data_IF_766899605108
#
_entry.id   IF_766899605108
#
_cell.length_a   1.000
_cell.length_b   1.000
_cell.length_c   1.000
_cell.angle_alpha   90.00
_cell.angle_beta   90.00
_cell.angle_gamma   90.00
#
_symmetry.space_group_name_H-M   'P 1'
#
loop_
_entity.id
_entity.type
_entity.pdbx_description
1 polymer ?
#
# COMPACT_ATOMS: atom_id res chain seq x y z
N UNK A 1 8.92 9.36 19.85
CA UNK A 1 8.44 8.44 19.26
C UNK A 1 8.83 8.65 17.51
N UNK A 2 8.72 9.60 17.37
CA UNK A 2 8.92 9.85 15.42
C UNK A 2 9.92 9.29 14.83
N UNK A 3 11.62 9.05 15.40
CA UNK A 3 12.69 8.72 15.08
C UNK A 3 12.36 7.37 14.80
N UNK A 4 12.11 6.55 15.49
CA UNK A 4 11.40 5.01 16.03
C UNK A 4 10.86 4.91 14.36
N UNK A 5 9.79 5.63 14.53
CA UNK A 5 8.44 5.46 13.47
C UNK A 5 8.68 5.64 12.24
N UNK A 6 10.05 6.45 11.75
CA UNK A 6 10.34 6.80 10.14
C UNK A 6 11.39 5.50 10.01
N UNK A 7 11.86 4.94 11.05
CA UNK A 7 13.08 3.53 10.76
C UNK A 7 12.45 2.75 10.29
N UNK A 8 11.01 2.33 11.42
CA UNK A 8 9.85 1.13 10.89
C UNK A 8 9.25 1.55 9.56
N UNK A 9 9.29 2.79 8.82
CA UNK A 9 8.45 2.91 8.41
C UNK A 9 9.38 3.07 6.64
N UNK A 10 10.64 3.41 6.78
CA UNK A 10 11.92 2.82 5.69
C UNK A 10 12.38 1.55 5.79
N UNK A 11 11.95 1.02 7.25
CA UNK A 11 12.09 -0.50 6.89
C UNK A 11 11.25 -1.09 6.19
N UNK A 12 9.91 -0.80 6.35
CA UNK A 12 8.77 -1.14 5.25
C UNK A 12 8.75 -1.31 4.12
N UNK A 13 9.40 -0.23 3.30
CA UNK A 13 9.86 -0.12 2.12
C UNK A 13 10.78 -0.78 1.80
N UNK A 14 12.22 -0.64 2.13
CA UNK A 14 13.15 -1.82 1.81
C UNK A 14 12.98 -3.10 2.02
N UNK A 15 11.82 -3.31 2.83
CA UNK A 15 11.49 -5.07 2.62
C UNK A 15 10.82 -5.27 1.23
N UNK A 16 9.82 -4.38 1.20
CA UNK A 16 8.59 -4.04 0.24
C UNK A 16 9.32 -4.50 -0.96
N UNK A 17 10.46 -3.34 -1.22
CA UNK A 17 11.34 -3.46 -2.66
C UNK A 17 12.13 -4.48 -2.92
N UNK A 18 12.67 -5.14 -1.69
CA UNK A 18 13.18 -6.70 -1.60
C UNK A 18 12.37 -7.61 -2.36
N UNK A 19 11.22 -7.50 -1.71
CA UNK A 19 10.12 -8.69 -2.09
C UNK A 19 9.93 -8.04 -3.89
N UNK A 20 9.67 -7.36 -4.08
CA UNK A 20 9.74 -7.17 -5.37
C UNK A 20 10.52 -7.37 -6.22
N UNK A 21 11.99 -7.00 -6.05
CA UNK A 21 13.01 -7.92 -6.27
C UNK A 21 13.19 -8.98 -6.43
N UNK A 22 12.68 -9.97 -5.47
CA UNK A 22 13.24 -11.26 -6.13
C UNK A 22 11.99 -11.75 -6.13
N UNK A 23 10.94 -11.78 -5.62
CA UNK A 23 9.57 -12.58 -5.63
C UNK A 23 8.51 -12.15 -6.62
N UNK A 24 8.45 -10.59 -6.89
CA UNK A 24 7.65 -10.11 -7.52
C UNK A 24 7.63 -9.37 -8.79
N UNK A 25 8.80 -9.55 -9.02
CA UNK A 25 9.59 -8.81 -10.44
C UNK A 25 8.65 -9.63 -11.77
N UNK A 26 8.66 -10.59 -11.82
CA UNK A 26 7.76 -11.23 -12.88
C UNK A 26 6.51 -10.59 -13.25
N UNK A 27 5.67 -10.24 -11.91
CA UNK A 27 4.63 -10.02 -12.00
C UNK A 27 4.24 -8.08 -12.60
N UNK A 28 4.77 -7.43 -12.14
CA UNK A 28 5.39 -5.53 -12.03
C UNK A 28 4.17 -5.32 -13.73
N UNK A 29 4.77 -5.83 -14.88
CA UNK A 29 4.25 -5.68 -15.67
C UNK A 29 3.23 -6.42 -16.44
N UNK A 30 2.93 -7.67 -15.48
CA UNK A 30 2.33 -8.50 -16.20
C UNK A 30 1.24 -8.31 -16.76
N UNK A 31 -0.19 -8.56 -17.51
CA UNK A 31 -1.30 -8.91 -17.80
C UNK A 31 -2.18 -9.26 -16.90
N UNK A 32 -3.28 -8.92 -16.61
CA UNK A 32 -4.35 -9.14 -15.79
C UNK A 32 -5.10 -10.83 -15.36
N UNK A 33 -4.62 -11.36 -16.69
CA UNK A 33 -4.77 -13.12 -15.99
C UNK A 33 -3.23 -13.36 -15.34
N UNK A 34 -2.28 -13.24 -16.02
CA UNK A 34 -1.00 -13.56 -15.72
C UNK A 34 -0.90 -13.18 -13.98
N UNK A 35 -0.84 -11.98 -13.47
CA UNK A 35 -1.34 -11.14 -12.67
C UNK A 35 -2.71 -11.81 -11.63
N UNK A 36 -3.62 -12.31 -11.91
CA UNK A 36 -4.21 -13.04 -11.10
C UNK A 36 -3.98 -15.11 -10.56
N UNK A 37 -3.95 -15.50 -12.11
CA UNK A 37 -2.87 -16.64 -12.06
C UNK A 37 -2.01 -16.85 -10.66
N UNK A 38 -0.88 -15.82 -10.64
CA UNK A 38 0.14 -15.42 -9.85
C UNK A 38 -0.93 -15.21 -8.37
N UNK A 39 -1.43 -14.04 -8.12
CA UNK A 39 -2.27 -14.08 -6.97
C UNK A 39 -2.98 -14.99 -6.63
N UNK A 40 -3.71 -15.99 -7.14
CA UNK A 40 -4.41 -17.02 -6.53
C UNK A 40 -3.43 -18.10 -5.90
N UNK A 41 -2.02 -18.38 -6.43
CA UNK A 41 -1.02 -19.28 -6.35
C UNK A 41 -0.28 -18.74 -4.79
N UNK A 42 -0.62 -17.23 -4.68
CA UNK A 42 0.58 -16.81 -3.97
C UNK A 42 -0.21 -15.76 -2.72
N UNK A 43 -1.29 -16.03 -2.29
CA UNK A 43 -2.29 -15.07 -1.90
C UNK A 43 -1.53 -14.76 -0.37
N UNK A 44 -1.06 -15.97 0.19
CA UNK A 44 -0.37 -14.97 1.32
C UNK A 44 0.94 -14.67 1.49
N UNK A 45 1.46 -14.50 0.88
CA UNK A 45 2.53 -13.70 -0.02
C UNK A 45 1.88 -12.01 0.07
N UNK A 46 1.36 -11.95 -1.28
CA UNK A 46 0.30 -10.76 -1.45
C UNK A 46 0.10 -9.87 -0.06
N UNK A 47 -0.65 -10.92 0.26
CA UNK A 47 -1.48 -10.07 1.68
C UNK A 47 0.09 -9.85 2.37
N UNK A 48 0.89 -10.17 3.19
CA UNK A 48 2.11 -10.10 3.48
C UNK A 48 2.71 -8.82 3.17
N UNK A 49 2.92 -8.54 1.39
CA UNK A 49 3.53 -7.41 0.81
C UNK A 49 2.85 -6.38 1.10
N UNK A 50 1.24 -6.68 0.65
CA UNK A 50 0.26 -5.79 1.08
C UNK A 50 0.44 -4.61 2.54
N UNK A 51 0.34 -5.90 3.02
CA UNK A 51 0.46 -5.62 4.66
C UNK A 51 1.13 -4.33 5.20
N UNK A 52 2.90 -5.16 4.76
CA UNK A 52 4.05 -4.52 4.75
C UNK A 52 3.94 -3.02 4.18
N UNK A 53 3.64 -2.57 2.63
CA UNK A 53 4.13 -1.63 1.84
C UNK A 53 2.84 -0.54 2.16
N UNK A 54 1.87 -0.48 2.68
CA UNK A 54 0.65 -0.29 2.83
C UNK A 54 0.22 0.16 4.66
N UNK A 55 0.34 -1.38 4.86
CA UNK A 55 -0.71 -0.60 7.05
C UNK A 55 0.40 -0.54 7.63
N UNK A 56 1.74 -1.25 7.37
CA UNK A 56 2.81 -0.96 8.34
C UNK A 56 3.68 0.50 7.75
N UNK A 57 3.77 0.82 7.20
CA UNK A 57 4.01 2.22 6.43
C UNK A 57 3.12 3.24 6.04
N UNK A 58 2.02 3.03 6.48
CA UNK A 58 1.07 3.75 6.48
C UNK A 58 0.37 4.61 8.19
N UNK A 59 0.73 3.30 8.79
CA UNK A 59 0.66 3.89 10.37
C UNK A 59 1.43 4.36 10.93
N UNK A 60 2.59 3.78 10.50
CA UNK A 60 3.68 4.65 11.27
C UNK A 60 4.43 5.68 10.77
N UNK A 61 3.78 6.02 9.71
CA UNK A 61 4.27 7.44 8.77
C UNK A 61 3.05 9.01 9.46
N UNK A 62 1.86 8.30 10.70
CA UNK A 62 1.08 9.26 11.41
C UNK A 62 2.07 9.92 12.32
N UNK A 63 2.97 9.08 13.36
CA UNK A 63 3.41 9.39 14.38
C UNK A 63 5.00 10.22 13.77
N UNK A 64 5.27 9.86 12.33
CA UNK A 64 6.58 10.61 11.87
C UNK A 64 6.05 11.91 11.51
N UNK A 65 4.90 12.05 10.86
CA UNK A 65 4.79 13.20 10.63
C UNK A 65 4.17 14.07 11.81
N UNK A 66 3.45 13.97 12.80
CA UNK A 66 2.96 14.22 14.35
C UNK A 66 4.39 14.78 14.60
N UNK A 67 5.38 14.38 15.12
CA UNK A 67 7.12 14.44 15.48
C UNK A 67 7.30 15.43 14.72
N UNK A 68 7.33 15.50 13.45
CA UNK A 68 7.98 16.24 12.34
C UNK A 68 7.38 17.80 12.30
N UNK A 69 6.28 17.74 12.31
CA UNK A 69 5.38 19.20 12.78
C UNK A 69 6.19 19.73 14.68
N UNK A 70 6.16 19.13 15.34
CA UNK A 70 6.17 19.71 16.82
C UNK A 70 7.53 20.08 16.55
N UNK A 71 8.35 19.33 15.74
CA UNK A 71 10.10 19.92 15.83
C UNK A 71 10.11 21.08 14.58
N UNK A 72 9.29 21.20 13.96
CA UNK A 72 9.18 22.57 12.83
C UNK A 72 8.17 23.46 13.19
N UNK A 73 7.69 23.30 13.98
CA UNK A 73 5.98 24.14 13.91
C UNK A 73 6.34 25.85 14.46
N UNK A 74 7.90 26.32 14.68
CA UNK A 74 8.29 27.17 15.42
C UNK A 74 8.87 27.71 14.27
N UNK A 75 9.19 27.12 12.93
CA UNK A 75 9.93 27.66 12.16
C UNK A 75 9.36 28.20 10.52
N UNK A 76 8.13 27.61 10.60
CA UNK A 76 7.25 28.43 9.48
C UNK A 76 5.60 28.16 9.95
N UNK A 77 5.25 29.44 9.90
CA UNK A 77 3.60 29.39 10.48
C UNK A 77 2.77 28.94 9.89
N UNK A 78 2.65 29.02 8.51
CA UNK A 78 1.80 28.56 7.51
C UNK A 78 1.86 27.10 6.91
N UNK A 79 3.20 26.90 6.64
CA UNK A 79 4.28 25.64 5.92
C UNK A 79 4.19 24.60 6.82
N UNK A 80 4.07 24.82 7.96
CA UNK A 80 4.52 23.16 8.96
C UNK A 80 2.94 22.48 9.20
N UNK A 81 1.86 23.57 9.80
CA UNK A 81 0.43 22.78 9.98
C UNK A 81 -0.23 21.99 8.19
N UNK A 82 0.30 23.07 7.34
CA UNK A 82 0.03 22.34 5.69
C UNK A 82 0.55 21.38 5.51
N UNK A 83 2.03 20.88 5.58
CA UNK A 83 2.43 19.90 5.54
C UNK A 83 2.14 18.95 5.96
N UNK A 84 1.56 19.08 7.20
CA UNK A 84 1.00 18.03 8.51
C UNK A 84 0.23 17.46 7.98
N UNK A 85 -1.31 18.70 7.39
CA UNK A 85 -2.12 18.16 7.04
C UNK A 85 -2.38 16.78 5.45
N UNK A 86 -1.20 17.25 5.07
CA UNK A 86 -0.87 16.74 3.75
C UNK A 86 -0.14 15.14 4.30
N UNK A 87 0.55 15.21 4.97
CA UNK A 87 1.28 14.39 5.80
C UNK A 87 0.23 13.02 5.70
N UNK A 88 -0.53 13.51 7.04
CA UNK A 88 -1.97 12.67 7.64
C UNK A 88 -2.94 12.35 6.91
N UNK A 89 -3.27 13.19 5.78
CA UNK A 89 -4.34 12.55 4.48
C UNK A 89 -3.57 11.50 3.44
N UNK A 90 -2.64 11.79 3.44
CA UNK A 90 -1.69 10.45 2.85
C UNK A 90 -1.56 9.45 3.45
N UNK A 91 -1.36 9.66 4.74
CA UNK A 91 -1.00 7.96 5.72
C UNK A 91 -2.29 7.44 5.67
N UNK A 92 -3.56 8.67 5.22
CA UNK A 92 -4.69 7.89 5.35
C UNK A 92 -4.98 6.80 4.29
N UNK A 93 -4.83 7.52 2.93
CA UNK A 93 -4.82 6.87 1.85
C UNK A 93 -4.08 5.80 1.45
N UNK A 94 -2.91 5.77 2.42
CA UNK A 94 -2.32 4.57 2.25
C UNK A 94 -2.30 3.64 2.87
N UNK A 95 -3.60 3.70 3.81
CA UNK A 95 -3.80 2.55 4.89
C UNK A 95 -5.25 2.37 3.99
N UNK A 96 -5.86 3.48 3.59
CA UNK A 96 -7.42 3.04 2.94
C UNK A 96 -6.96 1.43 1.82
N UNK A 97 -6.39 2.31 0.64
CA UNK A 97 -5.31 1.35 -0.26
C UNK A 97 -5.06 -0.32 0.54
N UNK A 98 -4.40 -0.07 1.43
CA UNK A 98 -3.94 -0.92 1.35
C UNK A 98 -4.94 -1.82 2.15
N UNK A 99 -6.04 -1.91 3.15
CA UNK A 99 -7.27 -2.51 3.36
C UNK A 99 -7.91 -3.06 2.30
N UNK A 100 -7.77 -2.46 1.36
CA UNK A 100 -9.02 -2.94 0.08
C UNK A 100 -8.03 -3.56 -0.49
N UNK A 101 -6.75 -3.77 -0.76
CA UNK A 101 -6.04 -4.74 -1.72
C UNK A 101 -5.85 -5.93 -1.14
N UNK A 102 -5.74 -5.86 0.68
CA UNK A 102 -5.56 -6.71 1.50
C UNK A 102 -7.15 -7.93 1.26
N UNK A 103 -8.14 -6.69 1.34
CA UNK A 103 -9.48 -7.81 0.94
C UNK A 103 -9.37 -7.85 -0.26
N UNK A 104 -8.94 -7.34 -1.18
CA UNK A 104 -9.44 -8.08 -2.66
C UNK A 104 -8.68 -9.15 -3.04
N UNK A 105 -7.54 -9.44 -2.53
CA UNK A 105 -6.79 -11.17 -2.49
C UNK A 105 -7.77 -11.94 -2.39
N UNK A 106 -8.40 -11.84 -1.68
CA UNK A 106 -9.75 -12.81 -1.76
C UNK A 106 -10.68 -13.00 -2.44
N UNK A 107 -10.80 -11.52 -2.92
CA UNK A 107 -12.48 -11.47 -3.45
C UNK A 107 -11.92 -11.89 -5.34
N UNK A 108 -11.23 -11.75 -5.58
CA UNK A 108 -10.81 -11.71 -6.71
C UNK A 108 -10.14 -13.41 -7.07
N UNK A 109 -9.47 -13.52 -5.93
CA UNK A 109 -9.06 -15.02 -5.71
C UNK A 109 -10.18 -16.39 -5.87
N UNK A 110 -10.90 -16.27 -5.46
CA UNK A 110 -12.15 -16.73 -5.03
C UNK A 110 -13.04 -16.75 -6.37
N UNK A 111 -13.23 -15.61 -6.94
CA UNK A 111 -13.87 -15.51 -8.42
C UNK A 111 -13.17 -16.00 -9.63
N UNK A 112 -11.84 -16.12 -9.73
CA UNK A 112 -10.94 -16.62 -10.43
C UNK A 112 -10.86 -17.94 -10.13
N UNK A 113 -11.18 -18.54 -9.46
CA UNK A 113 -11.19 -20.44 -9.28
C UNK A 113 -12.81 -20.75 -9.81
N UNK A 114 -13.97 -19.44 -10.07
CA UNK A 114 -15.24 -20.31 -10.68
C UNK A 114 -14.61 -19.42 -12.49
N UNK A 115 -15.15 -18.01 -12.12
CA UNK A 115 -15.11 -17.68 -13.73
C UNK A 115 -13.39 -16.49 -14.31
N UNK A 116 -12.21 -16.99 -14.09
CA UNK A 116 -11.39 -16.53 -14.92
C UNK A 116 -11.44 -14.60 -15.57
N UNK A 117 -12.71 -14.79 -16.89
CA UNK A 117 -12.71 -13.66 -17.39
C UNK A 117 -13.51 -12.63 -16.57
N UNK A 118 -14.90 -12.99 -15.47
CA UNK A 118 -15.22 -12.15 -15.07
C UNK A 118 -14.46 -11.61 -13.75
N UNK A 119 -13.43 -12.79 -13.23
CA UNK A 119 -12.51 -11.94 -12.84
C UNK A 119 -11.26 -11.11 -12.54
N UNK A 120 -11.23 -10.84 -14.10
CA UNK A 120 -10.26 -9.59 -14.49
C UNK A 120 -11.11 -8.92 -14.70
N UNK A 121 -11.72 -8.59 -14.97
CA UNK A 121 -13.34 -7.60 -15.54
C UNK A 121 -13.09 -6.54 -14.12
N UNK A 122 -13.75 -7.71 -12.98
CA UNK A 122 -13.76 -7.17 -10.79
C UNK A 122 -12.36 -6.43 -11.13
N UNK A 123 -11.16 -6.75 -11.08
CA UNK A 123 -9.62 -7.24 -10.90
C UNK A 123 -9.49 -5.94 -11.21
N UNK A 124 -9.95 -5.47 -12.77
CA UNK A 124 -9.57 -4.14 -13.43
C UNK A 124 -10.57 -2.37 -12.67
N UNK A 125 -11.41 -3.15 -12.05
CA UNK A 125 -12.55 -2.12 -11.63
C UNK A 125 -11.59 -2.04 -10.12
N UNK A 126 -11.36 -2.82 -9.46
CA UNK A 126 -10.53 -2.60 -8.07
C UNK A 126 -8.99 -1.83 -8.40
N UNK A 127 -8.50 -2.05 -9.10
CA UNK A 127 -7.59 -1.56 -9.69
C UNK A 127 -7.86 -0.18 -9.98
N UNK A 128 -8.95 0.03 -10.79
CA UNK A 128 -9.29 1.36 -11.14
C UNK A 128 -9.29 2.77 -9.46
N UNK A 129 -10.28 1.91 -8.89
CA UNK A 129 -10.29 2.57 -7.35
C UNK A 129 -8.88 2.38 -7.10
N UNK A 130 -7.75 1.68 -6.57
CA UNK A 130 -6.68 1.61 -5.85
C UNK A 130 -5.55 2.78 -6.58
N UNK A 131 -5.81 3.12 -7.52
CA UNK A 131 -5.10 3.97 -8.48
C UNK A 131 -5.77 5.02 -8.13
N UNK A 132 -6.61 5.52 -7.89
CA UNK A 132 -7.43 6.98 -7.49
C UNK A 132 -7.13 6.90 -6.06
N UNK A 133 -6.83 6.02 -5.71
CA UNK A 133 -6.47 5.94 -4.23
C UNK A 133 -4.77 7.14 -4.17
N UNK A 134 -4.05 6.51 -4.84
CA UNK A 134 -2.93 7.01 -5.27
C UNK A 134 -1.80 6.05 -4.86
N UNK A 135 -2.43 4.80 -5.45
CA UNK A 135 -1.32 3.79 -5.35
C UNK A 135 -1.98 2.33 -5.47
#
# INVERSE_FOLDING_TARGET
MGGTAALINAAAYIIGFGMVLTLLMPIMDSTPDQFLAFLSANQSLMVVWYSIIYLVAGVFMVPLVLALHERLKGKATAVIPTATAIGLIWAGLIIASGLLLVNNVGVVTELYGQDPLQAATVWLALSAVESGLGG
#
